data_IF_241927157624
#
_entry.id   IF_241927157624
#
_cell.length_a   1.000
_cell.length_b   1.000
_cell.length_c   1.000
_cell.angle_alpha   90.00
_cell.angle_beta   90.00
_cell.angle_gamma   90.00
#
_symmetry.space_group_name_H-M   'P 1'
#
loop_
_entity.id
_entity.type
_entity.pdbx_description
1 polymer ?
#
# COMPACT_ATOMS: atom_id res chain seq x y z
N UNK A 1 10.03 23.18 -7.86
CA UNK A 1 10.09 22.17 -7.38
C UNK A 1 9.16 21.46 -6.93
N UNK A 2 8.71 20.11 -8.00
CA UNK A 2 7.89 19.68 -7.97
C UNK A 2 7.69 18.75 -6.98
N UNK A 3 6.87 18.64 -5.70
CA UNK A 3 6.86 17.34 -4.55
C UNK A 3 6.57 16.25 -5.17
N UNK A 4 6.97 15.11 -4.82
CA UNK A 4 6.96 13.90 -5.80
C UNK A 4 6.11 12.93 -4.28
N UNK A 5 4.60 12.05 -5.11
CA UNK A 5 3.77 11.33 -4.40
C UNK A 5 4.04 10.60 -4.51
N UNK A 6 4.05 9.36 -3.74
CA UNK A 6 3.23 8.00 -3.89
C UNK A 6 2.36 7.81 -3.40
N UNK A 7 1.24 7.44 -3.86
CA UNK A 7 0.06 6.99 -2.98
C UNK A 7 0.01 5.46 -1.87
N UNK A 8 -0.38 5.26 -0.58
CA UNK A 8 -0.19 4.26 -0.23
C UNK A 8 -2.09 3.65 -0.12
N UNK A 9 -3.02 4.07 -0.54
CA UNK A 9 -4.23 3.95 -0.77
C UNK A 9 -5.32 5.03 0.09
N UNK A 10 -6.23 4.10 0.33
CA UNK A 10 -7.33 4.39 1.01
C UNK A 10 -8.00 3.17 2.03
N UNK A 11 -8.09 3.84 3.21
CA UNK A 11 -8.95 2.57 4.25
C UNK A 11 -10.38 2.91 4.35
N UNK A 12 -11.74 2.28 4.56
CA UNK A 12 -12.79 2.67 4.66
C UNK A 12 -13.33 1.80 5.81
N UNK A 13 -12.42 0.67 6.02
CA UNK A 13 -12.97 -0.27 7.41
C UNK A 13 -11.48 -0.73 7.46
N UNK A 14 -11.63 -2.04 8.66
CA UNK A 14 -10.45 -1.75 9.10
C UNK A 14 -9.64 -3.35 8.08
N UNK A 15 -8.99 -2.61 7.46
CA UNK A 15 -8.19 -3.42 6.47
C UNK A 15 -6.80 -2.61 5.47
N UNK A 16 -6.29 -2.87 4.79
CA UNK A 16 -5.34 -2.39 4.29
C UNK A 16 -5.53 -1.30 2.89
N UNK A 17 -4.51 -0.21 2.99
CA UNK A 17 -5.03 1.17 1.96
C UNK A 17 -5.16 0.38 0.10
N UNK A 18 -4.28 -0.72 0.10
CA UNK A 18 -4.69 -1.13 -1.10
C UNK A 18 -5.37 -2.28 -1.24
N UNK A 19 -5.63 -3.07 -1.54
CA UNK A 19 -6.68 -4.65 -1.93
C UNK A 19 -6.53 -4.68 -3.64
N UNK A 20 -6.47 -6.20 -3.48
CA UNK A 20 -6.44 -6.98 -5.05
C UNK A 20 -7.43 -7.89 -4.00
N UNK A 21 -8.30 -7.65 -5.53
CA UNK A 21 -10.11 -8.62 -5.28
C UNK A 21 -9.62 -9.50 -6.44
N UNK A 22 -9.21 -9.59 -7.20
CA UNK A 22 -9.39 -10.24 -8.85
C UNK A 22 -8.20 -10.35 -9.67
N UNK A 23 -8.04 -10.94 -10.59
CA UNK A 23 -7.07 -10.71 -11.88
C UNK A 23 -7.27 -11.59 -12.65
N UNK A 24 -6.97 -10.75 -14.05
CA UNK A 24 -7.23 -12.00 -15.30
C UNK A 24 -6.64 -12.67 -15.61
N UNK A 25 -6.89 -13.70 -15.76
CA UNK A 25 -5.61 -15.06 -16.92
C UNK A 25 -5.49 -14.45 -18.32
N UNK A 26 -4.96 -13.45 -18.60
CA UNK A 26 -4.48 -12.57 -19.58
C UNK A 26 -2.89 -12.86 -19.71
N UNK A 27 -2.64 -11.78 -20.61
CA UNK A 27 -1.07 -11.59 -21.08
C UNK A 27 -1.01 -9.58 -21.39
N UNK A 28 -1.40 -8.93 -21.13
CA UNK A 28 -1.02 -8.78 -19.36
C UNK A 28 -1.95 -8.90 -18.21
N UNK A 29 -1.62 -9.37 -16.85
CA UNK A 29 -2.98 -9.42 -15.80
C UNK A 29 -3.23 -8.19 -16.01
N UNK A 30 -4.51 -8.23 -16.03
CA UNK A 30 -5.25 -7.03 -15.16
C UNK A 30 -5.83 -7.09 -13.63
N UNK A 31 -5.63 -6.26 -12.73
CA UNK A 31 -5.76 -6.50 -11.38
C UNK A 31 -6.92 -5.73 -10.63
N UNK A 32 -7.91 -6.48 -10.30
CA UNK A 32 -9.30 -5.65 -9.73
C UNK A 32 -8.34 -5.39 -8.19
N UNK A 33 -8.35 -3.86 -8.25
CA UNK A 33 -7.79 -2.95 -7.11
C UNK A 33 -9.30 -2.41 -6.51
N UNK A 34 -9.01 -2.30 -4.89
CA UNK A 34 -9.96 -1.53 -4.58
C UNK A 34 -10.03 -0.22 -4.94
N UNK A 35 -11.23 0.23 -4.76
CA UNK A 35 -11.92 2.11 -5.26
C UNK A 35 -10.74 2.75 -4.39
N UNK A 36 -10.61 4.14 -4.82
CA UNK A 36 -9.41 4.90 -3.55
C UNK A 36 -8.09 4.46 -3.44
N UNK A 37 -7.66 3.25 -4.24
CA UNK A 37 -6.19 2.84 -4.58
C UNK A 37 -5.26 4.30 -4.57
N UNK A 38 -5.80 5.15 -5.62
CA UNK A 38 -5.13 6.50 -6.08
C UNK A 38 -3.80 6.72 -6.48
N UNK A 39 -3.35 4.87 -6.98
CA UNK A 39 -2.65 4.77 -8.39
C UNK A 39 -2.25 5.45 -9.15
N UNK A 40 -1.25 6.05 -9.98
CA UNK A 40 -1.10 5.93 -11.29
C UNK A 40 -0.21 5.52 -12.31
N UNK A 41 -0.45 5.67 -13.70
CA UNK A 41 0.68 4.67 -14.49
C UNK A 41 1.98 5.43 -13.98
N UNK A 42 2.52 4.42 -14.35
CA UNK A 42 4.30 4.45 -13.42
C UNK A 42 4.38 4.02 -11.92
N UNK A 43 3.42 3.57 -11.15
CA UNK A 43 3.64 3.56 -9.73
C UNK A 43 4.17 2.01 -9.51
N UNK A 44 4.75 1.76 -8.55
CA UNK A 44 5.38 0.39 -8.52
C UNK A 44 4.48 -0.66 -7.34
N UNK A 45 4.07 -1.49 -7.44
CA UNK A 45 3.50 -2.38 -6.10
C UNK A 45 4.15 -3.96 -6.28
N UNK A 46 4.15 -4.24 -4.91
CA UNK A 46 4.53 -5.66 -4.61
C UNK A 46 3.21 -6.60 -4.35
N UNK A 47 2.98 -7.63 -4.84
CA UNK A 47 2.19 -8.58 -5.09
C UNK A 47 2.57 -9.93 -4.12
N UNK A 48 1.65 -10.61 -2.89
CA UNK A 48 2.24 -11.81 -2.38
C UNK A 48 0.92 -12.73 -2.00
N UNK A 49 0.62 -14.12 -1.69
CA UNK A 49 0.04 -14.34 -1.48
C UNK A 49 -1.53 -15.02 -2.50
N UNK A 50 -0.72 -14.64 -3.58
CA UNK A 50 -2.09 -15.22 -4.54
C UNK A 50 -1.49 -16.32 -4.63
N UNK A 51 -2.45 -17.36 -4.69
CA UNK A 51 -2.38 -18.86 -4.74
C UNK A 51 -2.29 -20.29 -5.57
N UNK A 52 -3.24 -19.49 -6.90
CA UNK A 52 -3.51 -20.00 -8.20
C UNK A 52 -3.40 -18.92 -9.38
N UNK A 53 -3.22 -17.96 -9.27
CA UNK A 53 -2.55 -17.08 -10.20
C UNK A 53 -1.23 -16.46 -9.97
N UNK A 54 -0.57 -17.49 -9.39
CA UNK A 54 0.85 -17.21 -8.60
C UNK A 54 1.81 -16.25 -9.63
N UNK A 55 1.96 -15.91 -10.65
CA UNK A 55 1.82 -14.91 -11.84
C UNK A 55 1.84 -14.14 -11.48
N UNK A 56 0.52 -13.22 -10.60
CA UNK A 56 0.62 -12.39 -10.53
C UNK A 56 1.32 -11.75 -8.88
N UNK A 57 1.74 -12.67 -8.42
CA UNK A 57 2.96 -12.27 -7.35
C UNK A 57 4.57 -11.87 -8.16
N UNK A 58 4.90 -10.54 -6.90
CA UNK A 58 6.03 -10.06 -7.38
C UNK A 58 5.99 -8.45 -7.21
N UNK A 59 7.49 -7.90 -7.96
CA UNK A 59 7.10 -6.92 -8.11
C UNK A 59 6.80 -6.40 -9.74
N UNK A 60 5.97 -5.29 -9.65
CA UNK A 60 5.31 -4.63 -11.19
C UNK A 60 4.81 -3.13 -11.37
N UNK A 61 5.64 -3.10 -12.41
CA UNK A 61 5.00 -1.46 -12.76
C UNK A 61 3.67 -1.94 -13.38
N UNK A 62 3.24 -0.49 -12.64
CA UNK A 62 1.11 -0.27 -13.01
C UNK A 62 1.09 1.02 -14.56
N UNK A 63 0.02 -0.09 -15.14
CA UNK A 63 -0.19 0.87 -16.16
C UNK A 63 -1.72 0.78 -16.69
N UNK A 64 -2.04 1.71 -17.45
CA UNK A 64 -3.58 1.60 -17.72
C UNK A 64 -4.72 1.66 -16.17
N UNK A 65 -3.83 2.60 -15.44
CA UNK A 65 -4.85 2.60 -14.12
C UNK A 65 -5.87 3.41 -13.90
N UNK A 66 -7.18 2.88 -13.64
CA UNK A 66 -8.50 3.06 -13.78
C UNK A 66 -9.24 3.17 -12.28
N UNK A 67 -10.60 3.09 -12.32
CA UNK A 67 -10.68 3.41 -10.38
C UNK A 67 -10.70 2.48 -9.59
N UNK A 68 -10.90 0.92 -10.66
CA UNK A 68 -10.84 -0.10 -10.19
C UNK A 68 -10.05 -1.33 -10.47
N UNK A 69 -9.46 -0.96 -11.18
CA UNK A 69 -8.60 -1.93 -12.29
C UNK A 69 -7.09 -1.28 -12.36
N UNK A 70 -5.85 -2.25 -12.77
CA UNK A 70 -4.27 -2.04 -12.67
C UNK A 70 -4.40 -2.68 -13.66
N UNK A 71 -2.80 -2.60 -14.75
CA UNK A 71 -2.41 -3.39 -15.51
C UNK A 71 -1.06 -3.64 -14.94
N UNK A 72 -0.96 -5.32 -14.48
CA UNK A 72 0.68 -5.14 -14.36
C UNK A 72 1.65 -5.68 -15.42
N UNK A 73 2.82 -4.60 -15.57
CA UNK A 73 3.24 -4.60 -17.33
C UNK A 73 3.94 -5.80 -16.83
N UNK A 74 3.82 -6.65 -18.42
CA UNK A 74 5.02 -7.61 -18.28
C UNK A 74 4.90 -8.99 -17.62
N UNK A 75 3.65 -9.06 -17.18
CA UNK A 75 2.70 -10.30 -16.11
C UNK A 75 2.38 -11.30 -17.28
N UNK A 76 2.50 -12.22 -16.96
CA UNK A 76 1.44 -13.30 -17.94
C UNK A 76 0.56 -14.50 -17.16
N UNK A 77 -0.67 -14.41 -17.20
CA UNK A 77 -1.89 -15.37 -16.39
C UNK A 77 -1.10 -16.16 -16.64
N UNK A 78 -1.66 -17.41 -15.33
CA UNK A 78 -1.31 -18.91 -15.42
C UNK A 78 -2.52 -19.39 -14.79
N UNK A 79 -3.31 -19.07 -14.40
CA UNK A 79 -4.70 -19.90 -13.65
C UNK A 79 -5.99 -18.67 -13.23
N UNK A 80 -6.91 -18.69 -12.77
CA UNK A 80 -7.84 -18.30 -12.13
C UNK A 80 -7.35 -17.53 -11.14
N UNK A 81 -7.71 -16.14 -10.79
CA UNK A 81 -7.57 -15.27 -9.38
C UNK A 81 -7.97 -16.42 -8.41
N UNK A 82 -6.92 -16.47 -7.11
CA UNK A 82 -7.57 -17.40 -5.63
C UNK A 82 -5.95 -16.60 -4.57
N UNK A 83 -6.22 -16.66 -3.26
CA UNK A 83 -5.65 -16.82 -2.52
C UNK A 83 -6.03 -15.05 -1.38
N UNK A 84 -5.32 -14.37 -0.77
CA UNK A 84 -5.36 -13.64 0.07
C UNK A 84 -4.08 -12.37 -0.41
N UNK A 85 -4.34 -11.90 -1.69
CA UNK A 85 -3.34 -10.86 -1.82
C UNK A 85 -3.17 -9.57 -1.00
N UNK A 86 -1.49 -9.60 -0.66
CA UNK A 86 -1.37 -8.13 0.12
C UNK A 86 -0.47 -7.77 -1.06
N UNK A 87 -0.79 -6.49 -0.16
CA UNK A 87 0.08 -5.31 -1.49
C UNK A 87 0.81 -4.31 -0.79
N UNK A 88 1.80 -3.87 -1.43
CA UNK A 88 2.85 -2.95 -0.65
C UNK A 88 2.90 -2.41 -2.07
N UNK A 89 3.44 -0.71 -1.72
CA UNK A 89 4.19 0.11 -2.47
C UNK A 89 5.73 0.22 -2.58
N UNK A 90 6.02 0.18 -3.82
CA UNK A 90 7.82 0.31 -3.90
C UNK A 90 8.09 1.49 -3.61
N UNK A 91 9.00 1.96 -3.02
CA UNK A 91 10.04 2.54 -2.54
C UNK A 91 11.57 2.37 -2.85
N UNK A 92 11.57 2.27 -4.21
CA UNK A 92 12.46 1.20 -4.55
C UNK A 92 13.67 2.51 -5.68
N UNK A 93 13.20 3.69 -6.00
CA UNK A 93 13.44 4.74 -7.23
C UNK A 93 13.45 5.97 -6.35
N UNK A 94 14.37 7.16 -6.73
CA UNK A 94 14.23 8.51 -6.17
C UNK A 94 13.45 9.30 -6.44
N UNK A 95 12.55 9.90 -5.76
CA UNK A 95 13.05 10.05 -4.07
C UNK A 95 12.46 9.52 -2.96
N UNK A 96 11.60 8.31 -3.28
CA UNK A 96 11.47 7.60 -2.35
C UNK A 96 12.72 6.25 -2.17
N UNK A 97 13.48 6.50 -2.22
CA UNK A 97 14.60 5.56 -2.14
C UNK A 97 14.49 4.58 -0.40
N UNK A 98 14.95 2.97 -0.29
CA UNK A 98 14.98 2.43 0.89
C UNK A 98 16.20 3.42 1.81
N UNK A 99 15.66 2.63 3.33
CA UNK A 99 16.77 4.20 4.24
C UNK A 99 16.99 5.26 4.62
N UNK A 100 15.73 6.06 3.47
CA UNK A 100 15.52 7.63 4.14
C UNK A 100 14.60 7.89 4.87
N UNK A 101 14.55 8.95 4.65
CA UNK A 101 12.91 9.39 5.88
C UNK A 101 12.42 9.97 4.31
N UNK A 102 10.94 9.98 4.93
CA UNK A 102 9.71 10.81 4.22
C UNK A 102 8.93 11.73 4.63
N UNK A 103 8.00 12.36 4.61
CA UNK A 103 6.51 13.04 5.13
C UNK A 103 5.57 11.85 4.56
N UNK A 104 5.15 11.08 5.59
CA UNK A 104 3.87 10.56 5.19
C UNK A 104 2.22 11.59 5.72
N UNK A 105 1.33 12.31 4.17
CA UNK A 105 0.39 12.59 5.26
C UNK A 105 -1.09 11.66 4.61
N UNK A 106 -1.77 11.62 6.01
CA UNK A 106 -2.64 11.39 6.25
C UNK A 106 -4.09 12.13 5.67
N UNK A 107 -4.42 11.80 4.67
CA UNK A 107 -5.83 13.09 4.60
C UNK A 107 -6.94 11.90 4.67
N UNK A 108 -8.11 12.77 5.02
CA UNK A 108 -9.67 12.33 5.18
C UNK A 108 -10.26 12.85 3.76
N UNK A 109 -11.37 11.73 3.77
CA UNK A 109 -12.23 11.98 2.76
C UNK A 109 -12.77 13.23 2.60
N UNK A 110 -12.51 13.66 1.49
CA UNK A 110 -13.37 15.26 1.14
C UNK A 110 -14.99 14.88 1.08
N UNK A 111 -15.81 15.49 1.72
CA UNK A 111 -16.79 15.80 1.95
C UNK A 111 -17.72 14.18 2.43
N UNK A 112 -16.46 13.08 3.12
CA UNK A 112 -17.16 12.06 4.00
C UNK A 112 -16.99 11.99 5.15
N UNK A 113 -17.37 11.04 5.23
CA UNK A 113 -17.83 10.86 7.01
C UNK A 113 -16.61 11.27 7.89
N UNK A 114 -15.92 11.71 8.96
CA UNK A 114 -14.67 11.75 9.65
C UNK A 114 -14.24 10.01 10.11
N UNK A 115 -12.81 10.21 9.92
CA UNK A 115 -12.28 8.97 9.75
C UNK A 115 -11.86 8.88 11.54
N UNK A 116 -12.27 7.50 12.72
CA UNK A 116 -12.53 7.72 13.05
C UNK A 116 -12.02 5.88 13.57
N UNK A 117 -10.77 6.07 13.99
CA UNK A 117 -9.70 4.55 13.83
C UNK A 117 -8.51 4.28 14.23
N UNK A 118 -7.86 3.74 14.43
CA UNK A 118 -6.32 3.87 14.28
C UNK A 118 -5.79 3.09 13.40
N UNK A 119 -4.72 3.42 12.58
CA UNK A 119 -4.04 3.35 11.48
C UNK A 119 -2.62 3.16 11.88
N UNK A 120 -1.62 2.23 11.27
CA UNK A 120 0.30 2.53 10.60
C UNK A 120 0.05 2.65 9.47
N UNK A 121 1.46 3.22 9.73
CA UNK A 121 2.21 3.02 8.33
C UNK A 121 3.15 1.89 8.36
N UNK A 122 3.05 0.84 7.63
CA UNK A 122 3.99 -0.70 8.02
C UNK A 122 4.84 -0.70 6.69
N UNK A 123 6.01 -1.06 6.95
CA UNK A 123 7.20 -1.48 6.42
C UNK A 123 7.85 -2.94 5.92
N UNK A 124 8.01 -3.09 5.00
CA UNK A 124 8.51 -4.41 4.83
C UNK A 124 10.02 -4.38 4.06
N UNK A 125 11.30 -5.14 3.86
CA UNK A 125 12.25 -5.03 3.45
C UNK A 125 12.33 -6.15 2.60
N UNK A 126 11.73 -7.47 2.43
CA UNK A 126 11.76 -8.12 1.38
C UNK A 126 10.26 -8.66 0.98
N UNK A 127 10.13 -9.63 0.01
CA UNK A 127 9.15 -10.10 -0.37
C UNK A 127 9.09 -11.16 -1.06
N UNK A 128 8.55 -12.58 -0.85
CA UNK A 128 8.18 -13.56 -1.12
C UNK A 128 6.84 -13.77 -1.80
N UNK A 129 6.56 -14.97 -2.73
CA UNK A 129 5.48 -15.35 -3.46
C UNK A 129 4.39 -15.42 -2.45
N UNK A 130 4.20 -15.94 -0.92
CA UNK A 130 3.51 -15.98 0.36
C UNK A 130 3.03 -14.90 1.16
N UNK A 131 3.89 -14.02 1.21
CA UNK A 131 4.46 -13.07 2.33
C UNK A 131 5.64 -11.93 2.10
N UNK A 132 5.15 -10.83 3.19
CA UNK A 132 6.37 -10.10 2.86
C UNK A 132 7.24 -10.07 3.85
N UNK A 133 8.21 -9.86 4.16
CA UNK A 133 9.42 -9.85 5.40
C UNK A 133 10.10 -8.53 5.69
N UNK A 134 9.90 -8.19 6.80
CA UNK A 134 11.04 -7.32 7.62
C UNK A 134 12.12 -7.62 8.43
N UNK A 135 13.44 -7.19 8.84
CA UNK A 135 14.68 -6.84 9.39
C UNK A 135 13.80 -6.74 10.91
N UNK A 136 14.15 -7.32 11.62
CA UNK A 136 13.69 -6.81 13.23
C UNK A 136 15.09 -6.44 13.56
N UNK A 137 14.99 -5.72 15.37
CA UNK A 137 16.53 -5.20 15.96
C UNK A 137 17.06 -6.24 16.01
N UNK A 138 17.31 -6.95 16.11
CA UNK A 138 18.00 -8.52 15.75
C UNK A 138 18.76 -8.91 14.66
N UNK A 139 17.90 -7.91 13.28
CA UNK A 139 18.76 -8.61 12.07
C UNK A 139 18.22 -9.82 11.63
N UNK A 140 17.50 -10.27 11.76
CA UNK A 140 16.39 -11.50 11.68
C UNK A 140 15.59 -11.24 10.81
N UNK A 141 15.27 -11.86 9.66
CA UNK A 141 13.93 -12.11 8.65
C UNK A 141 12.88 -12.51 9.27
N UNK A 142 11.99 -11.59 9.61
CA UNK A 142 10.47 -11.75 10.42
C UNK A 142 8.95 -11.75 9.35
N UNK A 143 8.23 -12.81 9.39
CA UNK A 143 7.27 -12.79 8.30
C UNK A 143 6.22 -11.91 8.97
N UNK A 144 5.53 -10.96 8.12
CA UNK A 144 5.11 -9.62 7.74
C UNK A 144 5.34 -8.23 8.03
N UNK A 145 5.13 -7.20 8.56
CA UNK A 145 5.23 -5.90 8.25
C UNK A 145 6.03 -5.51 10.04
N UNK A 146 6.89 -4.24 9.63
CA UNK A 146 6.82 -3.64 11.03
C UNK A 146 6.77 -2.28 11.08
N UNK A 147 6.21 -1.03 11.89
CA UNK A 147 5.64 -0.05 12.14
C UNK A 147 7.00 1.26 11.65
N UNK A 148 6.67 1.65 10.46
CA UNK A 148 7.46 2.20 9.27
C UNK A 148 7.16 3.99 10.56
N UNK A 149 6.40 3.89 11.04
CA UNK A 149 6.05 5.22 11.77
C UNK A 149 6.96 5.64 13.26
N UNK A 150 7.85 6.29 13.24
CA UNK A 150 8.63 6.53 14.55
C UNK A 150 7.99 6.82 15.99
N UNK A 151 6.32 6.91 15.99
CA UNK A 151 5.79 7.53 16.86
C UNK A 151 4.80 6.11 16.90
N UNK A 152 5.28 4.62 16.42
CA UNK A 152 4.28 3.57 16.24
C UNK A 152 2.68 3.88 15.62
N UNK A 153 1.92 3.13 16.45
CA UNK A 153 0.26 3.16 15.71
C UNK A 153 -0.19 4.60 16.35
N UNK A 154 -1.02 5.48 15.35
CA UNK A 154 -1.82 6.69 15.38
C UNK A 154 -2.99 6.30 15.66
N UNK A 155 -3.71 6.87 17.15
CA UNK A 155 -5.65 6.66 16.92
C UNK A 155 -5.46 8.39 16.87
N UNK A 156 -6.60 8.04 15.23
CA UNK A 156 -7.10 9.38 15.16
C UNK A 156 -8.41 9.38 15.93
N UNK A 157 -8.82 10.68 16.72
CA UNK A 157 -10.13 10.19 17.73
C UNK A 157 -11.40 11.00 16.45
N UNK A 158 -11.11 11.47 15.49
CA UNK A 158 -11.72 12.52 14.51
C UNK A 158 -10.77 13.38 13.57
N UNK A 159 -10.01 12.73 12.52
CA UNK A 159 -9.81 13.95 11.42
C UNK A 159 -10.70 14.78 11.26
N UNK A 160 -10.82 16.50 11.61
CA UNK A 160 -11.21 17.07 11.12
C UNK A 160 -11.42 17.22 9.46
N UNK A 161 -12.67 17.16 8.81
CA UNK A 161 -12.79 17.48 7.67
C UNK A 161 -11.95 18.14 6.79
N UNK A 162 -11.26 18.01 5.90
CA UNK A 162 -9.88 18.62 5.55
C UNK A 162 -8.49 18.93 6.09
N UNK A 163 -8.85 18.34 7.10
CA UNK A 163 -6.98 18.18 8.06
C UNK A 163 -6.15 17.01 7.82
N UNK A 164 -5.13 17.32 7.18
CA UNK A 164 -3.99 16.04 7.12
C UNK A 164 -3.38 16.30 8.32
N UNK A 165 -2.59 15.35 8.73
CA UNK A 165 -1.58 15.11 9.44
C UNK A 165 -0.34 14.26 8.79
N UNK A 166 0.61 15.12 8.77
CA UNK A 166 2.11 15.24 8.48
C UNK A 166 2.71 14.39 9.10
N UNK A 167 3.14 13.28 9.12
CA UNK A 167 4.44 12.13 9.83
C UNK A 167 5.50 11.75 9.75
N UNK A 168 6.61 11.78 9.93
CA UNK A 168 7.68 11.14 9.52
C UNK A 168 7.50 9.64 9.52
N UNK A 169 8.31 8.96 8.69
CA UNK A 169 8.32 7.80 8.57
C UNK A 169 9.65 7.45 7.46
N UNK A 170 9.96 5.96 8.06
CA UNK A 170 11.24 5.45 7.74
C UNK A 170 11.27 4.88 6.65
N UNK A 171 11.17 5.30 5.71
CA UNK A 171 11.21 4.24 4.04
C UNK A 171 11.96 2.73 4.12
N UNK A 172 11.41 1.83 4.24
CA UNK A 172 11.73 0.57 3.54
C UNK A 172 11.48 -0.09 1.88
N UNK A 173 12.00 -0.54 1.22
CA UNK A 173 11.36 -1.22 -0.25
C UNK A 173 10.04 -1.52 -0.24
N UNK A 174 9.27 -1.76 0.76
CA UNK A 174 7.75 -2.01 0.76
C UNK A 174 6.74 -1.45 1.95
N UNK A 175 6.06 -0.31 0.96
CA UNK A 175 5.51 0.56 2.51
C UNK A 175 3.75 0.33 2.23
N UNK A 176 3.04 -0.04 2.96
CA UNK A 176 1.37 -0.17 3.20
C UNK A 176 1.00 0.89 4.35
N UNK A 177 -0.22 1.37 3.86
CA UNK A 177 -0.89 1.86 4.89
C UNK A 177 -2.13 0.36 5.63
N UNK A 178 -2.33 0.25 6.63
CA UNK A 178 -3.06 -0.37 7.53
C UNK A 178 -4.12 0.47 8.55
N UNK A 179 -5.20 -0.25 8.46
CA UNK A 179 -6.13 0.30 9.87
C UNK A 179 -6.31 -1.07 10.50
N UNK A 180 -5.99 -0.74 11.68
CA UNK A 180 -6.38 -1.58 12.93
C UNK A 180 -7.44 -1.86 13.57
N UNK A 181 -8.30 -0.67 13.99
CA UNK A 181 -9.34 -0.46 14.39
C UNK A 181 -10.18 0.43 13.67
N UNK A 182 -11.45 0.14 13.44
CA UNK A 182 -12.04 1.11 12.62
C UNK A 182 -13.41 1.64 13.58
N UNK A 183 -13.84 2.62 13.14
CA UNK A 183 -15.09 2.97 13.65
C UNK A 183 -16.02 3.77 12.30
N UNK A 184 -15.40 4.38 11.63
CA UNK A 184 -16.35 5.57 10.82
C UNK A 184 -15.28 6.09 9.85
N UNK A 185 -15.92 6.91 8.81
CA UNK A 185 -15.94 7.64 7.86
C UNK A 185 -14.43 6.98 6.73
N UNK A 186 -13.48 7.81 6.32
CA UNK A 186 -12.15 7.20 5.58
C UNK A 186 -11.23 8.07 5.11
N UNK A 187 -9.87 7.78 5.42
CA UNK A 187 -8.75 8.10 4.98
C UNK A 187 -7.70 7.46 4.01
N UNK A 188 -7.16 8.50 3.48
CA UNK A 188 -6.42 8.14 2.67
C UNK A 188 -4.31 8.11 2.92
N UNK A 189 -3.60 7.43 2.79
CA UNK A 189 -2.18 8.05 2.82
C UNK A 189 -1.35 8.21 1.79
N UNK A 190 -0.54 8.99 1.99
CA UNK A 190 0.75 9.44 0.62
C UNK A 190 1.84 10.32 1.32
N UNK A 191 2.97 9.42 0.49
CA UNK A 191 4.27 9.35 1.08
C UNK A 191 4.59 10.98 0.10
N UNK A 192 5.40 11.44 0.62
CA UNK A 192 6.05 13.04 -0.06
C UNK A 192 7.65 12.99 0.02
N UNK A 193 8.15 13.42 -0.91
CA UNK A 193 9.26 13.65 -1.15
C UNK A 193 9.97 14.68 -2.15
#
# INVERSE_FOLDING_TARGET
MSIKVRSLGHVASAARGILITGGTNATPIVATVTAGHRLKNGDRIAIAGVTTLTAMNGDWSVSSVGAAAATLDGSAGNGAFGGAAVVAVLCDQTPFLPRHSAAAMIDDTPGGAVFVGTIVLEAADSVDATQFYYTNSSGVATAGFKSALKSGEIAIPAATAGGGLALEVDLSRYMTLRCSAYTSGGCGAKLLA
#
